data_IF_453732306258
#
_entry.id   IF_453732306258
#
_cell.length_a   1.000
_cell.length_b   1.000
_cell.length_c   1.000
_cell.angle_alpha   90.00
_cell.angle_beta   90.00
_cell.angle_gamma   90.00
#
_symmetry.space_group_name_H-M   'P 1'
#
loop_
_entity.id
_entity.type
_entity.pdbx_description
1 polymer ?
#
# COMPACT_ATOMS: atom_id res chain seq x y z
N UNK A 1 -25.59 2.19 12.83
CA UNK A 1 -25.06 0.96 11.98
C UNK A 1 -23.93 -0.12 13.11
N UNK A 2 -24.10 -0.31 14.20
CA UNK A 2 -22.72 -0.54 14.74
C UNK A 2 -23.45 -1.94 15.33
N UNK A 3 -24.30 -2.12 15.52
CA UNK A 3 -25.05 -3.32 16.38
C UNK A 3 -25.35 -4.74 15.72
N UNK A 4 -25.41 -4.35 14.69
CA UNK A 4 -25.46 -5.78 13.27
C UNK A 4 -24.42 -6.94 13.27
N UNK A 5 -23.31 -5.93 13.44
CA UNK A 5 -21.85 -7.00 13.36
C UNK A 5 -21.61 -7.76 14.35
N UNK A 6 -21.56 -7.59 15.18
CA UNK A 6 -21.82 -7.88 16.87
C UNK A 6 -22.50 -9.18 17.30
N UNK A 7 -23.93 -9.18 16.76
CA UNK A 7 -24.39 -10.18 16.82
C UNK A 7 -24.56 -11.56 15.80
N UNK A 8 -23.68 -11.06 14.75
CA UNK A 8 -23.44 -12.09 13.54
C UNK A 8 -22.15 -12.75 14.29
N UNK A 9 -20.96 -11.87 14.86
CA UNK A 9 -19.70 -12.58 15.26
C UNK A 9 -20.15 -13.38 16.59
N UNK A 10 -21.07 -13.03 17.31
CA UNK A 10 -21.72 -13.67 18.70
C UNK A 10 -21.75 -15.13 18.22
N UNK A 11 -23.29 -15.23 17.38
CA UNK A 11 -23.74 -16.04 16.84
C UNK A 11 -22.84 -17.30 16.41
N UNK A 12 -21.34 -16.99 15.39
CA UNK A 12 -20.90 -17.98 14.98
C UNK A 12 -19.68 -18.40 15.94
N UNK A 13 -19.40 -17.42 17.15
CA UNK A 13 -18.52 -18.19 18.34
C UNK A 13 -19.23 -19.06 18.79
N UNK A 14 -20.34 -19.08 19.55
CA UNK A 14 -21.68 -20.40 19.88
C UNK A 14 -21.33 -21.20 18.72
N UNK A 15 -21.90 -21.06 17.48
CA UNK A 15 -22.18 -22.35 16.81
C UNK A 15 -20.48 -23.55 16.77
N UNK A 16 -19.05 -22.48 16.76
CA UNK A 16 -18.13 -23.09 16.69
C UNK A 16 -17.88 -23.98 18.52
N UNK A 17 -18.27 -23.20 19.23
CA UNK A 17 -18.55 -24.07 20.22
C UNK A 17 -19.07 -24.84 20.82
N UNK A 18 -20.17 -25.02 19.81
CA UNK A 18 -21.41 -26.49 19.52
C UNK A 18 -20.49 -27.42 18.80
N UNK A 19 -20.13 -27.29 17.49
CA UNK A 19 -18.69 -28.24 17.18
C UNK A 19 -17.85 -28.26 17.83
N UNK A 20 -17.16 -27.86 19.09
CA UNK A 20 -16.47 -28.22 19.46
C UNK A 20 -16.61 -29.50 21.08
N UNK A 21 -18.06 -29.13 21.17
CA UNK A 21 -18.18 -29.67 22.21
C UNK A 21 -19.01 -31.16 21.97
N UNK A 22 -19.52 -31.14 20.93
CA UNK A 22 -20.09 -32.52 20.02
C UNK A 22 -18.78 -33.29 19.95
N UNK A 23 -17.58 -33.19 19.54
CA UNK A 23 -16.04 -33.70 19.12
C UNK A 23 -15.83 -34.65 20.69
N UNK A 24 -16.33 -34.46 21.82
CA UNK A 24 -15.82 -34.71 23.03
C UNK A 24 -15.91 -36.46 23.44
N UNK A 25 -16.90 -36.67 22.87
CA UNK A 25 -17.55 -37.79 22.88
C UNK A 25 -17.48 -38.87 22.34
N UNK A 26 -16.82 -39.05 21.07
CA UNK A 26 -16.95 -39.70 19.96
C UNK A 26 -14.79 -39.92 20.13
N UNK A 27 -14.59 -41.06 20.60
CA UNK A 27 -13.50 -41.61 20.75
C UNK A 27 -12.40 -41.47 19.22
N UNK A 28 -11.97 -40.33 19.52
CA UNK A 28 -11.22 -39.13 18.06
C UNK A 28 -9.68 -40.33 18.48
N UNK A 29 -9.38 -40.97 17.29
CA UNK A 29 -7.92 -41.95 17.43
C UNK A 29 -6.86 -40.48 17.67
N UNK A 30 -5.73 -40.76 18.14
CA UNK A 30 -4.37 -39.69 18.09
C UNK A 30 -4.62 -39.11 16.77
N UNK A 31 -5.07 -39.37 15.86
CA UNK A 31 -4.94 -38.55 14.25
C UNK A 31 -6.10 -37.68 14.11
N UNK A 32 -6.99 -37.64 14.61
CA UNK A 32 -7.64 -36.49 14.71
C UNK A 32 -7.07 -35.24 15.29
N UNK A 33 -7.22 -35.61 16.31
CA UNK A 33 -5.90 -34.54 17.00
C UNK A 33 -5.19 -33.84 16.37
N UNK A 34 -3.96 -34.26 16.16
CA UNK A 34 -2.64 -34.56 15.38
C UNK A 34 -3.07 -33.27 14.37
N UNK A 35 -4.24 -33.68 13.18
CA UNK A 35 -4.68 -32.69 12.16
C UNK A 35 -5.30 -31.73 12.42
N UNK A 36 -6.06 -31.45 14.02
CA UNK A 36 -6.86 -29.94 14.34
C UNK A 36 -5.51 -29.30 15.07
N UNK A 37 -4.37 -29.75 15.37
CA UNK A 37 -3.01 -28.68 16.09
C UNK A 37 -2.95 -28.65 14.74
N UNK A 38 -2.42 -29.28 13.72
CA UNK A 38 -1.83 -28.85 12.47
C UNK A 38 -2.49 -27.53 11.57
N UNK A 39 -3.37 -27.69 11.69
CA UNK A 39 -4.64 -26.82 11.12
C UNK A 39 -4.69 -25.78 11.68
N UNK A 40 -4.83 -25.87 12.75
CA UNK A 40 -4.56 -24.31 13.91
C UNK A 40 -3.57 -23.89 13.38
N UNK A 41 -2.63 -24.56 13.64
CA UNK A 41 -0.92 -23.81 14.14
C UNK A 41 -0.68 -22.99 11.83
N UNK A 42 -1.00 -23.79 11.25
CA UNK A 42 -1.04 -23.35 9.74
C UNK A 42 -2.21 -22.38 9.90
N UNK A 43 -3.36 -22.00 10.19
CA UNK A 43 -4.03 -20.99 10.23
C UNK A 43 -3.45 -19.72 10.85
N UNK A 44 -3.04 -20.05 11.83
CA UNK A 44 -2.10 -19.02 12.73
C UNK A 44 -1.31 -18.43 12.55
N UNK A 45 -0.18 -19.05 11.54
CA UNK A 45 0.75 -19.04 10.58
C UNK A 45 0.48 -17.80 9.17
N UNK A 46 -0.29 -18.59 8.61
CA UNK A 46 -1.54 -17.58 7.75
C UNK A 46 -1.65 -16.16 8.03
N UNK A 47 -2.66 -16.06 9.40
CA UNK A 47 -2.68 -15.11 10.13
C UNK A 47 -1.53 -14.04 10.12
N UNK A 48 -0.63 -14.62 10.58
CA UNK A 48 0.43 -13.94 10.99
C UNK A 48 1.36 -13.31 9.81
N UNK A 49 1.12 -14.17 8.48
CA UNK A 49 1.73 -13.76 7.88
C UNK A 49 1.14 -12.72 6.48
N UNK A 50 -0.41 -12.62 7.08
CA UNK A 50 -1.37 -11.46 6.80
C UNK A 50 -0.61 -9.99 7.25
N UNK A 51 -0.55 -10.20 8.70
CA UNK A 51 -0.36 -8.77 9.06
C UNK A 51 1.39 -8.98 8.57
N UNK A 52 1.84 -9.58 8.46
CA UNK A 52 3.35 -8.71 7.27
C UNK A 52 3.42 -8.14 6.52
N UNK A 53 2.68 -8.49 5.62
CA UNK A 53 2.24 -7.81 4.30
C UNK A 53 0.88 -7.09 4.56
N UNK A 54 0.39 -6.34 5.52
CA UNK A 54 -0.41 -5.06 5.84
C UNK A 54 0.71 -4.55 6.00
N UNK A 55 1.65 -4.40 6.55
CA UNK A 55 2.25 -2.85 7.40
C UNK A 55 2.38 -2.23 5.82
N UNK A 56 2.12 -0.85 6.38
CA UNK A 56 1.99 0.05 5.27
C UNK A 56 3.32 0.56 5.06
N UNK A 57 3.51 0.42 3.64
CA UNK A 57 5.09 1.43 3.55
C UNK A 57 5.57 2.92 3.87
N UNK A 58 6.64 2.67 4.39
CA UNK A 58 6.88 3.75 5.15
C UNK A 58 6.83 5.02 4.45
N UNK A 59 6.58 6.29 4.85
CA UNK A 59 6.49 7.61 4.04
C UNK A 59 7.66 8.12 3.88
N UNK A 60 7.84 8.34 2.97
CA UNK A 60 9.11 9.23 2.23
C UNK A 60 9.27 10.62 2.30
N UNK A 61 10.48 10.91 2.89
CA UNK A 61 10.62 12.60 2.76
C UNK A 61 10.71 13.83 1.53
N UNK A 62 11.33 12.14 0.58
CA UNK A 62 11.68 12.90 -0.88
C UNK A 62 11.09 12.01 -1.71
N UNK A 63 10.99 12.44 -2.77
CA UNK A 63 10.36 11.77 -4.40
C UNK A 63 11.42 12.23 -5.61
N UNK A 64 12.30 11.37 -6.41
CA UNK A 64 12.37 11.26 -7.39
C UNK A 64 11.54 11.41 -8.36
N UNK A 65 11.78 12.42 -9.42
CA UNK A 65 10.83 13.01 -10.44
C UNK A 65 12.00 12.88 -12.02
N UNK A 66 11.34 11.77 -12.50
CA UNK A 66 12.04 10.74 -13.96
C UNK A 66 11.42 11.26 -15.54
N UNK A 67 12.16 12.21 -16.20
CA UNK A 67 11.39 12.05 -17.16
C UNK A 67 12.22 11.00 -18.42
N UNK A 68 11.55 10.62 -19.37
CA UNK A 68 12.04 9.67 -20.32
C UNK A 68 13.44 8.75 -20.09
N UNK A 69 13.29 8.23 -18.54
CA UNK A 69 13.95 7.19 -17.94
C UNK A 69 15.30 8.34 -16.92
N UNK A 70 15.28 9.15 -17.35
CA UNK A 70 16.38 10.36 -16.43
C UNK A 70 16.09 11.38 -15.28
N UNK A 71 16.55 10.98 -14.52
CA UNK A 71 16.23 11.63 -12.92
C UNK A 71 15.95 13.19 -13.20
N UNK A 72 15.19 14.22 -13.41
CA UNK A 72 15.00 15.39 -13.81
C UNK A 72 15.11 16.64 -12.82
N UNK A 73 14.22 15.48 -11.12
CA UNK A 73 14.48 16.97 -10.18
C UNK A 73 14.24 15.49 -8.68
N UNK A 74 14.75 16.14 -8.47
CA UNK A 74 14.61 15.76 -6.26
C UNK A 74 14.12 16.81 -5.83
N UNK A 75 13.11 16.18 -4.89
CA UNK A 75 12.21 16.90 -4.43
C UNK A 75 12.10 16.35 -2.96
N UNK A 76 11.93 17.35 -2.03
CA UNK A 76 12.19 17.43 -0.61
C UNK A 76 10.29 17.72 -0.21
N UNK A 77 9.63 16.38 0.20
CA UNK A 77 8.28 16.54 0.52
C UNK A 77 7.79 17.22 1.89
N UNK A 78 8.65 17.70 2.73
CA UNK A 78 8.45 18.55 3.76
C UNK A 78 8.17 19.98 3.23
N UNK A 79 8.62 20.48 1.93
CA UNK A 79 8.89 21.81 1.21
C UNK A 79 7.51 22.05 0.73
N UNK A 80 6.21 22.33 0.98
CA UNK A 80 5.50 23.08 -0.14
C UNK A 80 5.63 23.77 -1.04
N UNK A 81 6.16 23.39 -2.70
CA UNK A 81 6.09 23.83 -3.57
C UNK A 81 5.40 23.17 -5.10
N UNK A 82 4.77 23.76 -6.02
CA UNK A 82 4.64 23.98 -7.19
C UNK A 82 5.72 23.93 -8.41
N UNK A 83 5.85 23.26 -9.73
CA UNK A 83 6.71 23.42 -10.35
C UNK A 83 5.82 22.10 -11.84
N UNK A 84 6.47 22.79 -13.30
CA UNK A 84 5.86 22.69 -13.89
C UNK A 84 7.26 21.40 -14.90
N UNK A 85 6.62 20.24 -15.42
CA UNK A 85 8.11 19.62 -15.88
C UNK A 85 6.96 19.40 -17.37
N UNK A 86 7.88 19.60 -18.64
CA UNK A 86 7.56 19.68 -19.91
C UNK A 86 8.79 19.03 -20.37
N UNK A 87 8.30 17.43 -20.82
CA UNK A 87 9.29 16.58 -21.17
C UNK A 87 9.67 16.71 -22.89
N UNK A 88 8.27 17.26 -23.30
CA UNK A 88 8.57 17.14 -25.07
C UNK A 88 7.56 18.65 -24.99
N UNK A 89 7.68 18.88 -26.32
CA UNK A 89 6.96 20.47 -27.07
C UNK A 89 4.94 19.74 -26.62
N UNK A 90 4.12 20.27 -25.89
CA UNK A 90 2.82 19.77 -26.07
C UNK A 90 2.72 19.31 -25.34
N UNK A 91 3.98 18.25 -24.16
CA UNK A 91 3.56 18.14 -22.93
C UNK A 91 4.07 18.49 -21.89
N UNK A 92 3.21 18.29 -20.91
CA UNK A 92 3.87 18.73 -19.46
C UNK A 92 3.02 18.16 -18.63
N UNK A 93 3.56 18.52 -17.11
CA UNK A 93 2.53 18.11 -15.58
C UNK A 93 2.81 19.36 -15.07
N UNK A 94 2.23 19.19 -14.11
CA UNK A 94 1.96 20.32 -13.21
C UNK A 94 2.28 19.39 -11.90
N UNK A 95 3.62 19.81 -10.98
CA UNK A 95 3.69 18.85 -9.79
C UNK A 95 3.74 19.77 -8.67
N UNK A 96 2.57 19.26 -7.89
CA UNK A 96 1.98 19.73 -6.64
C UNK A 96 2.44 18.99 -4.92
N UNK A 97 3.32 19.91 -4.72
CA UNK A 97 3.90 18.94 -3.07
C UNK A 97 2.73 19.92 -2.01
N UNK A 98 2.15 19.14 -1.33
CA UNK A 98 1.54 20.12 -0.70
C UNK A 98 1.35 19.06 0.83
N UNK A 99 1.70 19.42 2.21
CA UNK A 99 1.26 18.47 3.47
C UNK A 99 2.33 17.28 3.79
N UNK A 100 3.51 17.16 2.93
CA UNK A 100 4.42 16.28 3.21
C UNK A 100 3.59 14.99 1.94
N UNK A 101 3.12 15.42 1.02
CA UNK A 101 2.46 14.45 -0.02
C UNK A 101 2.97 15.21 -1.77
N UNK A 102 3.40 14.57 -2.49
CA UNK A 102 3.58 15.18 -3.85
C UNK A 102 2.26 14.26 -4.85
N UNK A 103 1.60 15.32 -5.38
CA UNK A 103 0.28 14.68 -6.83
C UNK A 103 0.52 15.71 -8.10
N UNK A 104 0.32 14.86 -9.39
CA UNK A 104 -0.26 15.40 -10.37
C UNK A 104 -1.26 16.17 -10.48
N UNK A 105 -1.15 17.83 -10.10
CA UNK A 105 -2.54 18.51 -10.42
C UNK A 105 -2.93 18.81 -11.46
N UNK A 106 -2.29 18.79 -12.64
CA UNK A 106 -2.42 19.30 -13.77
C UNK A 106 -1.82 17.94 -14.82
N UNK A 107 -2.26 17.73 -16.12
CA UNK A 107 -1.53 17.45 -16.89
C UNK A 107 -1.93 17.51 -18.28
N UNK A 108 -1.24 17.56 -19.59
CA UNK A 108 -1.67 17.41 -20.92
C UNK A 108 -1.96 15.81 -21.34
N UNK A 109 -1.87 14.85 -20.51
CA UNK A 109 -2.15 13.48 -20.82
C UNK A 109 -3.23 13.48 -21.15
N UNK A 110 -4.15 12.63 -21.90
CA UNK A 110 -5.39 12.63 -22.20
C UNK A 110 -6.47 11.80 -21.47
N UNK A 111 -4.90 10.41 -20.77
CA UNK A 111 -5.76 9.64 -19.53
C UNK A 111 -6.37 10.16 -18.34
N UNK A 112 -5.56 11.13 -18.03
CA UNK A 112 -5.66 11.45 -16.04
C UNK A 112 -5.28 10.71 -15.27
N UNK A 113 -4.39 9.65 -15.81
CA UNK A 113 -4.50 8.27 -14.63
C UNK A 113 -3.39 8.95 -13.63
N UNK A 114 -1.76 10.02 -14.03
CA UNK A 114 -1.37 10.69 -12.74
C UNK A 114 -2.08 11.45 -11.91
N UNK A 115 -2.75 12.18 -12.56
CA UNK A 115 -3.67 13.01 -12.07
C UNK A 115 -5.01 12.15 -10.87
N UNK A 116 -5.56 11.56 -11.22
CA UNK A 116 -6.60 10.39 -10.30
C UNK A 116 -5.55 9.51 -9.39
N UNK A 117 -4.53 9.45 -9.20
CA UNK A 117 -3.65 9.17 -8.21
C UNK A 117 -3.75 9.68 -7.09
N UNK A 118 -3.87 10.98 -6.86
CA UNK A 118 -3.81 11.67 -5.99
C UNK A 118 -2.48 12.47 -5.59
N UNK A 119 -2.75 12.79 -3.55
CA UNK A 119 -1.48 13.02 -3.22
C UNK A 119 -1.06 12.09 -2.55
N UNK A 120 0.06 11.66 -2.37
CA UNK A 120 0.68 10.71 -1.93
C UNK A 120 2.19 10.77 -1.62
N UNK A 121 3.00 9.81 -0.27
CA UNK A 121 3.99 10.17 -0.10
C UNK A 121 4.90 8.65 0.42
N UNK A 122 4.36 7.57 0.18
CA UNK A 122 4.38 6.32 0.03
C UNK A 122 3.37 5.34 -0.85
N UNK A 123 4.41 3.98 -1.13
CA UNK A 123 3.73 3.28 -1.97
C UNK A 123 3.84 3.31 -3.60
N UNK A 124 2.86 2.85 -4.39
CA UNK A 124 3.30 3.00 -5.81
C UNK A 124 3.31 4.07 -6.22
N UNK A 125 4.76 4.04 -7.12
CA UNK A 125 4.94 5.26 -8.30
C UNK A 125 3.93 5.90 -8.81
N UNK A 126 3.77 7.00 -8.53
CA UNK A 126 3.13 8.15 -9.89
C UNK A 126 3.16 8.22 -11.13
N UNK A 127 2.62 6.94 -12.19
CA UNK A 127 3.07 6.75 -13.47
C UNK A 127 2.61 7.82 -14.38
N UNK A 128 2.73 8.70 -15.87
CA UNK A 128 1.97 9.48 -16.49
C UNK A 128 3.07 8.83 -18.02
N UNK A 129 2.59 7.66 -18.24
CA UNK A 129 2.86 6.87 -19.62
C UNK A 129 3.33 7.94 -20.97
N UNK A 130 1.88 8.69 -21.73
CA UNK A 130 1.55 9.31 -22.55
C UNK A 130 3.29 10.51 -22.33
N UNK A 131 2.83 11.57 -21.43
CA UNK A 131 4.15 12.10 -20.77
C UNK A 131 5.42 11.60 -20.72
N UNK A 132 5.57 10.22 -20.62
CA UNK A 132 6.97 9.34 -20.39
C UNK A 132 7.62 9.96 -18.40
N UNK A 133 6.60 10.26 -17.59
CA UNK A 133 7.01 10.94 -16.62
C UNK A 133 6.85 9.74 -15.52
N UNK A 134 7.58 9.73 -14.52
CA UNK A 134 7.32 8.98 -13.59
C UNK A 134 7.81 9.45 -11.89
N UNK A 135 7.01 9.65 -10.96
CA UNK A 135 7.55 10.02 -9.73
C UNK A 135 7.41 8.87 -8.76
N UNK A 136 8.80 8.55 -8.14
CA UNK A 136 9.19 7.72 -6.90
C UNK A 136 9.20 8.21 -5.34
N UNK A 137 8.74 7.34 -4.68
CA UNK A 137 9.15 7.85 -3.39
C UNK A 137 10.80 7.23 -3.10
N UNK A 138 11.72 7.91 -2.12
CA UNK A 138 12.56 7.46 -2.05
C UNK A 138 13.09 7.14 -0.38
N UNK A 139 12.68 6.23 -0.27
CA UNK A 139 13.24 5.45 1.43
C UNK A 139 14.62 6.59 1.38
N UNK A 140 14.29 6.16 3.39
CA UNK A 140 15.83 7.31 3.81
C UNK A 140 17.20 6.84 3.08
N UNK A 141 17.14 5.13 3.23
CA UNK A 141 18.48 4.55 2.90
C UNK A 141 19.20 4.94 1.14
N UNK A 142 18.35 5.50 0.43
CA UNK A 142 18.64 5.90 -0.77
C UNK A 142 19.60 7.08 -0.98
N UNK A 143 18.95 7.88 0.35
CA UNK A 143 19.56 9.24 0.05
C UNK A 143 21.28 9.76 0.16
N UNK A 144 21.80 9.02 0.73
CA UNK A 144 22.93 8.59 1.22
C UNK A 144 23.75 8.32 0.06
N UNK A 145 23.22 7.85 -0.87
CA UNK A 145 23.82 7.03 -1.76
C UNK A 145 23.60 8.39 -3.27
N UNK A 146 23.29 9.17 -3.00
CA UNK A 146 23.25 10.38 -3.90
C UNK A 146 23.77 11.54 -3.56
N UNK A 147 23.76 11.75 -2.37
CA UNK A 147 24.31 12.61 -1.85
C UNK A 147 26.02 12.85 -1.22
N UNK A 148 26.77 11.22 -1.39
CA UNK A 148 28.25 11.20 -1.39
C UNK A 148 29.05 11.51 -2.51
#
# INVERSE_FOLDING_TARGET
MSRSFSNFFLRNLNYFGILFKNSAEGGTTMKTRTWIVIFALLLALCIGASFYFLIPAEASDYAEITSHGQVVKTVDLRIDQEFVISPAEGKWNTITVKDGKVGVTEASCPDHYCMNRGFCNSGTEIVCLPNRMTIRFLGEQKIDAIIG
#
